data_IF_787028936335
#
_entry.id   IF_787028936335
#
_cell.length_a   1.000
_cell.length_b   1.000
_cell.length_c   1.000
_cell.angle_alpha   90.00
_cell.angle_beta   90.00
_cell.angle_gamma   90.00
#
_symmetry.space_group_name_H-M   'P 1'
#
loop_
_entity.id
_entity.type
_entity.pdbx_description
1 polymer ?
#
# COMPACT_ATOMS: atom_id res chain seq x y z
N UNK A 1 -7.97 -36.04 23.07
CA UNK A 1 -6.67 -35.55 22.55
C UNK A 1 -5.98 -34.27 22.57
N UNK A 2 -6.76 -33.54 23.07
CA UNK A 2 -6.09 -31.98 24.26
C UNK A 2 -5.39 -32.67 25.24
N UNK A 3 -5.84 -33.30 26.10
CA UNK A 3 -5.44 -33.63 27.56
C UNK A 3 -3.99 -34.44 27.57
N UNK A 4 -3.74 -35.24 26.73
CA UNK A 4 -2.73 -35.93 26.49
C UNK A 4 -1.08 -34.67 26.49
N UNK A 5 -1.40 -33.36 25.83
CA UNK A 5 -0.06 -32.25 25.64
C UNK A 5 -0.12 -31.82 27.37
N UNK A 6 -1.28 -32.09 28.06
CA UNK A 6 -0.79 -31.17 29.22
C UNK A 6 -0.28 -31.78 30.47
N UNK A 7 0.36 -33.16 30.19
CA UNK A 7 1.19 -34.07 30.79
C UNK A 7 2.67 -33.67 30.93
N UNK A 8 3.13 -33.12 29.62
CA UNK A 8 4.53 -32.77 29.00
C UNK A 8 4.81 -31.67 29.71
N UNK A 9 6.41 -31.56 30.32
CA UNK A 9 6.61 -30.26 30.71
C UNK A 9 7.15 -29.40 29.60
N UNK A 10 6.79 -27.92 29.63
CA UNK A 10 6.70 -27.30 28.77
C UNK A 10 8.20 -27.48 28.04
N UNK A 11 9.19 -27.57 28.93
CA UNK A 11 10.89 -27.58 28.14
C UNK A 11 11.02 -29.07 27.43
N UNK A 12 10.13 -30.06 26.95
CA UNK A 12 10.27 -31.24 26.71
C UNK A 12 8.90 -31.26 25.15
N UNK A 13 7.90 -30.68 25.72
CA UNK A 13 7.62 -29.91 23.79
C UNK A 13 8.14 -28.79 23.40
N UNK A 14 9.15 -28.44 23.93
CA UNK A 14 10.47 -26.88 23.18
C UNK A 14 11.41 -27.99 22.79
N UNK A 15 11.70 -29.22 23.32
CA UNK A 15 12.69 -29.81 22.85
C UNK A 15 12.47 -30.57 21.77
N UNK A 16 11.38 -31.21 21.60
CA UNK A 16 10.45 -31.69 20.38
C UNK A 16 10.30 -31.26 19.27
N UNK A 17 10.11 -29.74 19.38
CA UNK A 17 9.65 -28.57 18.22
C UNK A 17 11.10 -28.25 17.79
N UNK A 18 12.37 -28.30 18.40
CA UNK A 18 13.55 -28.58 17.96
C UNK A 18 13.80 -29.62 17.33
N UNK A 19 13.86 -30.68 17.19
CA UNK A 19 14.10 -31.39 17.03
C UNK A 19 13.54 -32.01 15.08
N UNK A 20 11.79 -31.53 15.20
CA UNK A 20 11.31 -31.81 14.20
C UNK A 20 11.82 -30.61 13.00
N UNK A 21 12.14 -29.50 13.45
CA UNK A 21 12.48 -28.11 12.85
C UNK A 21 13.60 -28.84 12.22
N UNK A 22 14.61 -29.56 12.74
CA UNK A 22 15.96 -29.94 12.65
C UNK A 22 15.83 -30.75 11.47
N UNK A 23 14.91 -32.43 11.67
CA UNK A 23 14.57 -32.78 10.87
C UNK A 23 13.83 -32.49 9.51
N UNK A 24 12.86 -31.42 9.64
CA UNK A 24 12.67 -30.71 8.22
C UNK A 24 13.50 -30.18 7.92
N UNK A 25 14.72 -29.23 8.37
CA UNK A 25 15.88 -28.55 7.26
C UNK A 25 16.80 -29.69 7.07
N UNK A 26 16.84 -30.58 7.49
CA UNK A 26 17.62 -31.95 7.29
C UNK A 26 17.49 -32.40 5.98
N UNK A 27 15.84 -32.97 6.11
CA UNK A 27 15.07 -34.04 4.77
C UNK A 27 15.10 -32.75 3.74
N UNK A 28 15.21 -31.14 3.58
CA UNK A 28 15.04 -30.88 2.45
C UNK A 28 16.47 -30.39 1.73
N UNK A 29 17.37 -31.24 2.64
CA UNK A 29 18.84 -31.08 1.90
C UNK A 29 18.94 -31.99 0.83
N UNK A 30 18.05 -32.96 0.73
CA UNK A 30 18.15 -34.19 -0.41
C UNK A 30 17.31 -33.75 -1.76
N UNK A 31 18.47 -33.93 -2.89
CA UNK A 31 18.24 -33.43 -4.10
C UNK A 31 17.71 -32.50 -4.66
N UNK A 32 18.16 -31.93 -5.54
CA UNK A 32 17.94 -32.03 -7.15
C UNK A 32 18.89 -30.26 -7.82
N UNK A 33 19.59 -30.98 -8.87
CA UNK A 33 19.70 -30.32 -10.32
C UNK A 33 20.22 -28.99 -9.78
N UNK A 34 21.73 -28.54 -10.58
CA UNK A 34 21.43 -27.51 -11.03
C UNK A 34 20.89 -27.07 -12.37
N UNK A 35 20.00 -26.26 -12.40
CA UNK A 35 19.93 -25.28 -13.74
C UNK A 35 19.36 -23.90 -13.72
N UNK A 36 20.36 -23.32 -14.19
CA UNK A 36 21.03 -21.85 -14.32
C UNK A 36 19.66 -20.88 -15.32
N UNK A 37 19.29 -20.28 -14.74
CA UNK A 37 18.19 -19.38 -15.85
C UNK A 37 18.34 -18.77 -15.08
N UNK A 38 18.90 -16.95 -15.04
CA UNK A 38 18.44 -15.68 -14.98
C UNK A 38 17.31 -14.77 -15.63
N UNK A 39 16.66 -14.52 -15.00
CA UNK A 39 15.67 -13.25 -15.77
C UNK A 39 15.59 -12.25 -14.79
N UNK A 40 16.41 -11.14 -15.76
CA UNK A 40 16.10 -9.93 -14.74
C UNK A 40 14.77 -9.27 -14.75
N UNK A 41 14.83 -8.51 -13.96
CA UNK A 41 13.74 -7.68 -13.74
C UNK A 41 14.82 -6.25 -12.95
N UNK A 42 14.61 -4.80 -14.34
CA UNK A 42 15.24 -3.93 -13.98
C UNK A 42 14.29 -3.27 -13.10
N UNK A 43 14.55 -2.40 -11.90
CA UNK A 43 14.34 -1.14 -11.29
C UNK A 43 15.39 -0.32 -10.92
N UNK A 44 15.40 0.79 -11.20
CA UNK A 44 16.41 2.06 -11.10
C UNK A 44 16.08 2.71 -9.84
N UNK A 45 17.04 3.43 -9.26
CA UNK A 45 16.95 4.66 -9.09
C UNK A 45 17.67 5.34 -7.45
N UNK A 46 19.05 4.75 -7.22
CA UNK A 46 19.72 6.01 -6.67
C UNK A 46 19.44 5.62 -4.76
N UNK A 47 20.57 5.61 -4.78
CA UNK A 47 21.75 6.24 -3.87
C UNK A 47 23.06 5.47 -3.15
N UNK A 48 24.12 6.42 -3.61
CA UNK A 48 25.22 6.66 -2.46
C UNK A 48 26.47 5.02 -2.42
N UNK A 49 27.47 4.46 -2.74
CA UNK A 49 28.36 3.93 -2.84
C UNK A 49 28.75 4.02 -0.92
N UNK A 50 28.09 2.45 -0.62
CA UNK A 50 29.38 1.88 -0.09
C UNK A 50 30.09 0.47 -0.46
N UNK A 51 30.84 0.63 -0.31
CA UNK A 51 32.02 -0.40 -0.22
C UNK A 51 31.53 -1.56 0.57
N UNK A 52 31.42 -3.12 -0.13
CA UNK A 52 31.26 -3.88 1.21
C UNK A 52 32.64 -4.69 0.86
N UNK A 53 33.64 -4.22 2.21
CA UNK A 53 34.93 -5.00 1.94
C UNK A 53 34.65 -6.56 2.02
N UNK A 54 35.03 -7.01 1.31
CA UNK A 54 34.91 -8.86 1.02
C UNK A 54 35.92 -9.30 2.47
N UNK A 55 35.30 -10.09 3.19
CA UNK A 55 35.70 -11.04 4.00
C UNK A 55 36.44 -12.07 3.97
N UNK A 56 37.99 -11.69 3.33
CA UNK A 56 39.23 -12.46 2.83
C UNK A 56 40.02 -11.73 3.92
N UNK A 57 40.89 -12.53 4.70
CA UNK A 57 42.14 -12.12 5.21
C UNK A 57 41.50 -11.24 6.85
N UNK A 58 41.91 -12.17 7.90
CA UNK A 58 42.20 -12.31 8.48
C UNK A 58 42.25 -13.65 9.52
N UNK A 59 42.88 -14.95 9.14
CA UNK A 59 43.32 -15.57 10.25
C UNK A 59 44.25 -15.12 11.40
N UNK A 60 43.74 -14.56 12.10
CA UNK A 60 44.06 -14.11 13.58
C UNK A 60 44.31 -15.59 14.49
N UNK A 61 45.54 -15.84 14.05
CA UNK A 61 46.32 -17.18 14.96
C UNK A 61 45.39 -17.52 16.14
N UNK A 62 44.15 -18.43 15.94
CA UNK A 62 44.32 -19.49 17.26
C UNK A 62 45.85 -20.41 17.54
N UNK A 63 46.78 -19.92 17.87
CA UNK A 63 47.82 -20.16 18.76
C UNK A 63 47.01 -20.40 20.08
N UNK A 64 46.16 -21.63 19.80
CA UNK A 64 46.03 -22.44 21.51
C UNK A 64 46.75 -23.03 21.69
N UNK A 65 47.78 -22.33 22.61
CA UNK A 65 48.57 -22.44 23.49
C UNK A 65 47.46 -22.92 24.71
N UNK A 66 47.24 -23.84 25.38
CA UNK A 66 46.13 -24.14 26.61
C UNK A 66 47.21 -23.47 27.82
N UNK A 67 46.74 -22.68 28.27
CA UNK A 67 46.90 -22.12 29.45
C UNK A 67 45.81 -22.43 29.91
N UNK A 68 45.77 -23.29 30.59
CA UNK A 68 44.32 -24.01 32.01
C UNK A 68 44.18 -23.00 33.08
N UNK A 69 43.26 -22.31 32.78
CA UNK A 69 42.94 -21.41 33.65
C UNK A 69 42.04 -22.55 34.71
N UNK A 70 43.26 -22.45 35.81
CA UNK A 70 42.93 -22.90 36.44
C UNK A 70 41.21 -22.23 37.37
N UNK A 71 39.96 -23.32 37.34
CA UNK A 71 39.25 -22.89 37.96
C UNK A 71 39.11 -22.13 39.48
N UNK A 72 38.36 -21.00 40.06
CA UNK A 72 38.89 -20.56 41.37
C UNK A 72 38.27 -21.40 42.00
N UNK A 73 39.25 -21.35 43.49
CA UNK A 73 38.48 -22.30 44.15
C UNK A 73 37.06 -22.77 45.33
N UNK A 74 37.50 -21.02 44.88
CA UNK A 74 35.73 -20.40 45.92
C UNK A 74 35.31 -19.35 44.99
N UNK A 75 33.68 -19.44 45.03
CA UNK A 75 33.29 -18.52 44.32
C UNK A 75 33.88 -16.79 44.69
N UNK A 76 34.15 -16.66 45.69
CA UNK A 76 34.60 -15.12 46.25
C UNK A 76 36.45 -14.93 46.49
N UNK A 77 36.74 -16.18 45.62
CA UNK A 77 38.47 -16.29 45.37
C UNK A 77 38.76 -15.44 44.53
N UNK A 78 39.92 -14.75 44.31
CA UNK A 78 40.68 -14.04 43.08
C UNK A 78 41.62 -15.20 42.65
N UNK A 79 40.92 -14.70 40.68
CA UNK A 79 42.10 -15.68 39.82
C UNK A 79 43.36 -15.20 39.74
N UNK A 80 44.39 -15.75 39.86
CA UNK A 80 45.13 -15.41 39.43
C UNK A 80 45.65 -15.78 37.90
N UNK A 81 46.01 -14.36 37.35
CA UNK A 81 46.43 -14.26 35.92
C UNK A 81 47.63 -13.88 35.53
N UNK A 82 48.45 -14.32 34.86
CA UNK A 82 49.82 -14.22 34.25
C UNK A 82 50.15 -12.91 33.58
N UNK A 83 51.06 -12.49 34.60
CA UNK A 83 51.39 -11.18 34.25
C UNK A 83 52.31 -10.90 32.42
N UNK A 84 52.45 -12.02 31.90
CA UNK A 84 52.48 -12.01 30.91
C UNK A 84 51.37 -11.66 29.36
N UNK A 85 50.30 -11.80 30.01
CA UNK A 85 48.97 -11.78 29.05
C UNK A 85 48.81 -9.91 29.23
N UNK A 86 49.24 -9.38 28.35
CA UNK A 86 48.63 -7.92 28.03
C UNK A 86 47.38 -7.45 28.34
N UNK A 87 47.00 -6.27 29.18
CA UNK A 87 45.78 -6.02 29.03
C UNK A 87 44.95 -4.88 27.91
N UNK A 88 43.75 -5.58 27.34
CA UNK A 88 43.34 -4.66 26.40
C UNK A 88 42.88 -3.22 26.51
N UNK A 89 43.21 -2.24 25.63
CA UNK A 89 43.07 -0.75 25.99
C UNK A 89 41.99 -1.04 25.22
N UNK A 90 41.05 -1.47 24.84
CA UNK A 90 39.80 -1.03 24.11
C UNK A 90 38.57 -1.53 24.97
N UNK A 91 37.71 -0.65 25.20
CA UNK A 91 36.57 -1.08 25.94
C UNK A 91 35.72 -1.94 24.72
N UNK A 92 35.09 -3.31 25.38
CA UNK A 92 34.02 -4.18 24.82
C UNK A 92 32.68 -3.08 24.52
N UNK A 93 32.68 -2.07 23.40
CA UNK A 93 31.38 -1.64 23.19
C UNK A 93 30.79 -2.77 22.96
N UNK A 94 29.42 -2.63 23.88
CA UNK A 94 28.05 -3.81 23.40
C UNK A 94 27.65 -2.74 22.83
N UNK A 95 27.19 -3.23 21.25
CA UNK A 95 26.10 -2.37 20.71
C UNK A 95 24.12 -3.02 21.27
N UNK A 96 24.09 -1.78 22.17
CA UNK A 96 22.57 -1.57 22.61
C UNK A 96 21.67 -1.26 21.71
N UNK A 97 20.58 -1.79 21.12
CA UNK A 97 19.54 -1.73 20.18
C UNK A 97 19.12 -0.06 20.71
N UNK A 98 19.19 0.90 20.34
CA UNK A 98 18.61 2.22 19.81
C UNK A 98 17.37 2.04 19.68
N UNK A 99 16.53 2.26 20.94
CA UNK A 99 14.67 3.10 20.97
C UNK A 99 14.89 4.26 20.24
N UNK A 100 14.53 3.87 18.91
CA UNK A 100 14.04 4.96 18.29
C UNK A 100 12.37 5.71 18.43
N UNK A 101 12.36 6.68 18.89
CA UNK A 101 10.86 7.52 19.79
C UNK A 101 10.48 7.52 17.88
N UNK A 102 9.10 6.70 17.66
CA UNK A 102 8.92 6.81 16.21
C UNK A 102 7.65 7.15 16.73
N UNK A 103 6.40 7.94 16.20
CA UNK A 103 4.84 8.04 15.88
C UNK A 103 4.61 6.97 15.54
N UNK A 104 3.70 6.34 15.85
CA UNK A 104 3.04 4.55 15.81
C UNK A 104 2.40 4.76 14.38
N UNK A 105 1.84 5.95 14.26
CA UNK A 105 1.01 5.77 12.69
C UNK A 105 1.94 5.33 11.86
N UNK A 106 3.32 5.86 12.01
CA UNK A 106 4.75 5.44 10.43
C UNK A 106 5.23 4.47 11.34
N UNK A 107 5.01 3.61 12.38
CA UNK A 107 5.90 2.37 12.77
C UNK A 107 5.16 1.13 11.89
N UNK A 108 6.44 0.36 11.78
CA UNK A 108 6.01 -0.84 10.55
C UNK A 108 4.78 -1.85 11.23
N UNK A 109 4.67 -1.47 12.31
CA UNK A 109 3.83 -2.03 13.11
C UNK A 109 2.13 -1.89 12.84
N UNK A 110 1.82 -0.91 12.19
CA UNK A 110 0.69 0.07 12.03
C UNK A 110 0.38 -0.81 10.33
N UNK A 111 0.90 -1.63 9.68
CA UNK A 111 0.31 -2.32 8.71
C UNK A 111 0.32 -1.35 7.15
N UNK A 112 0.19 -1.82 6.48
CA UNK A 112 -0.50 -1.20 4.76
C UNK A 112 -1.71 -0.91 4.50
N UNK A 113 -1.97 0.13 3.95
CA UNK A 113 -3.27 0.61 3.41
C UNK A 113 -3.94 -0.09 3.06
N UNK A 114 -5.46 -0.54 3.20
CA UNK A 114 -6.16 -1.31 2.57
C UNK A 114 -7.72 -0.50 2.79
N UNK A 115 -7.88 -0.12 1.22
CA UNK A 115 -8.68 0.79 0.63
C UNK A 115 -10.13 0.52 0.94
N UNK A 116 -10.16 -0.92 0.89
CA UNK A 116 -11.71 -1.30 1.87
C UNK A 116 -12.22 -1.27 3.07
N UNK A 117 -11.19 -1.59 4.26
CA UNK A 117 -11.32 -1.11 5.61
C UNK A 117 -11.29 0.60 5.57
N UNK A 118 -10.74 1.12 5.04
CA UNK A 118 -10.53 2.12 4.95
C UNK A 118 -12.04 3.29 4.29
N UNK A 119 -12.44 2.69 3.40
CA UNK A 119 -14.23 3.07 3.47
C UNK A 119 -14.71 2.60 3.87
N UNK A 120 -14.83 1.59 4.93
CA UNK A 120 -16.07 1.55 5.70
C UNK A 120 -15.81 2.31 7.14
N UNK A 121 -14.56 1.81 7.50
CA UNK A 121 -14.41 2.97 8.91
C UNK A 121 -14.71 4.44 8.45
N UNK A 122 -14.01 4.93 7.30
CA UNK A 122 -14.56 6.84 7.17
C UNK A 122 -15.57 6.54 6.03
N UNK A 123 -16.26 5.98 6.08
CA UNK A 123 -17.88 5.96 5.31
C UNK A 123 -18.83 7.76 5.53
N UNK A 124 -18.38 8.16 6.81
CA UNK A 124 -19.10 9.38 7.47
C UNK A 124 -18.61 10.20 6.22
N UNK A 125 -17.40 10.63 5.80
CA UNK A 125 -16.76 11.41 4.88
C UNK A 125 -18.02 11.84 3.74
N UNK A 126 -18.46 10.72 3.26
CA UNK A 126 -19.22 10.81 2.09
C UNK A 126 -20.47 12.08 2.53
N UNK A 127 -21.15 11.76 3.27
CA UNK A 127 -22.17 12.45 4.26
C UNK A 127 -21.70 13.93 4.31
N UNK A 128 -20.08 13.87 4.72
CA UNK A 128 -19.37 15.08 5.23
C UNK A 128 -19.66 16.39 4.24
N UNK A 129 -19.24 15.82 3.07
CA UNK A 129 -18.30 16.46 1.77
C UNK A 129 -19.85 16.55 0.86
N UNK A 130 -21.10 15.89 1.17
CA UNK A 130 -21.99 15.91 0.68
C UNK A 130 -22.86 17.65 1.77
N UNK A 131 -22.54 17.25 2.60
CA UNK A 131 -22.87 18.68 3.79
C UNK A 131 -22.41 19.73 3.04
N UNK A 132 -20.83 19.55 2.81
CA UNK A 132 -20.35 20.51 2.95
C UNK A 132 -20.29 21.24 1.40
N UNK A 133 -20.76 20.94 0.28
CA UNK A 133 -21.34 20.75 -1.01
C UNK A 133 -22.13 21.96 -0.88
N UNK A 134 -23.19 21.83 0.02
CA UNK A 134 -24.56 22.29 0.01
C UNK A 134 -24.41 23.64 0.86
N UNK A 135 -23.46 23.80 1.77
CA UNK A 135 -23.48 24.99 2.90
C UNK A 135 -22.42 25.96 1.50
N UNK A 136 -21.47 25.42 0.92
CA UNK A 136 -20.87 25.81 -0.06
C UNK A 136 -21.57 26.27 -1.65
N UNK A 137 -22.84 25.77 -1.97
CA UNK A 137 -23.68 26.65 -2.76
C UNK A 137 -24.25 27.37 -2.06
N UNK A 138 -25.21 27.52 -0.78
CA UNK A 138 -26.01 28.46 -0.42
C UNK A 138 -24.67 29.52 0.08
N UNK A 139 -23.62 29.84 0.35
CA UNK A 139 -22.56 30.71 0.63
C UNK A 139 -22.36 31.46 -0.93
N UNK A 140 -22.05 30.86 -2.14
CA UNK A 140 -22.33 30.82 -3.51
C UNK A 140 -23.08 31.96 -3.42
N UNK A 141 -24.77 31.52 -3.17
CA UNK A 141 -25.55 32.08 -3.60
C UNK A 141 -25.92 33.59 -2.56
N UNK A 142 -25.94 33.45 -1.56
CA UNK A 142 -25.66 34.37 -0.90
C UNK A 142 -24.67 35.40 -1.44
N UNK A 143 -23.32 35.05 -1.66
CA UNK A 143 -22.53 36.09 -2.29
C UNK A 143 -22.56 36.78 -3.54
N UNK A 144 -23.13 35.75 -4.43
CA UNK A 144 -23.87 36.64 -5.25
C UNK A 144 -24.77 37.56 -5.70
N UNK A 145 -25.81 37.67 -4.17
CA UNK A 145 -26.78 38.58 -4.23
C UNK A 145 -26.07 39.90 -3.67
N UNK A 146 -25.33 39.72 -2.59
CA UNK A 146 -24.56 40.54 -2.03
C UNK A 146 -23.43 41.48 -3.44
N UNK A 147 -22.96 40.63 -4.23
CA UNK A 147 -22.52 41.03 -5.17
C UNK A 147 -23.25 42.33 -6.28
N UNK A 148 -24.72 42.04 -6.78
CA UNK A 148 -25.33 42.73 -6.99
C UNK A 148 -26.49 44.07 -6.65
N UNK A 149 -26.15 43.81 -5.29
CA UNK A 149 -26.24 44.87 -4.28
C UNK A 149 -25.25 45.81 -3.96
N UNK A 150 -23.88 45.27 -4.15
CA UNK A 150 -23.02 46.17 -3.78
C UNK A 150 -22.44 47.38 -4.00
N UNK A 151 -22.00 48.42 -3.46
CA UNK A 151 -21.80 49.61 -3.90
C UNK A 151 -20.32 49.08 -4.44
N UNK A 152 -20.12 50.29 -5.53
CA UNK A 152 -18.63 50.36 -7.01
C UNK A 152 -17.63 49.94 -5.59
N UNK A 153 -17.85 50.40 -4.91
CA UNK A 153 -16.08 50.64 -4.01
C UNK A 153 -15.60 49.39 -3.62
N UNK A 154 -16.90 48.33 -3.25
CA UNK A 154 -17.08 47.04 -2.67
C UNK A 154 -16.67 45.86 -3.86
N UNK A 155 -17.13 46.50 -4.91
CA UNK A 155 -17.37 45.68 -6.15
C UNK A 155 -16.18 44.55 -6.51
N UNK A 156 -14.77 44.73 -6.29
CA UNK A 156 -13.94 43.97 -6.68
C UNK A 156 -13.97 42.66 -5.60
N UNK A 157 -13.48 43.17 -4.58
CA UNK A 157 -13.89 42.68 -3.27
C UNK A 157 -14.39 41.20 -3.65
N UNK A 158 -15.86 41.93 -3.86
CA UNK A 158 -17.01 40.54 -4.05
C UNK A 158 -16.97 39.83 -4.62
N UNK A 159 -16.49 40.60 -6.56
CA UNK A 159 -16.35 39.20 -7.01
C UNK A 159 -15.44 38.49 -7.10
N UNK A 160 -13.77 38.95 -6.44
CA UNK A 160 -13.02 37.90 -5.69
C UNK A 160 -13.89 36.87 -5.27
N UNK A 161 -14.41 37.29 -3.76
CA UNK A 161 -15.05 35.98 -3.20
C UNK A 161 -15.90 35.36 -3.95
N UNK A 162 -16.62 35.61 -4.39
CA UNK A 162 -17.73 34.99 -5.69
C UNK A 162 -17.00 33.87 -6.39
N UNK A 163 -15.86 34.11 -7.28
CA UNK A 163 -15.00 33.64 -7.47
C UNK A 163 -14.22 32.46 -6.88
N UNK A 164 -13.61 32.60 -5.72
CA UNK A 164 -13.22 32.05 -4.35
C UNK A 164 -14.40 30.91 -3.94
N UNK A 165 -15.49 31.08 -3.93
CA UNK A 165 -16.28 30.17 -3.31
C UNK A 165 -16.72 29.05 -4.77
N UNK A 166 -16.71 30.08 -6.01
CA UNK A 166 -16.92 29.14 -7.05
C UNK A 166 -16.09 27.76 -7.09
N UNK A 167 -14.66 28.22 -7.18
CA UNK A 167 -13.61 27.14 -7.09
C UNK A 167 -13.75 26.48 -6.33
N UNK A 168 -14.43 26.60 -4.82
CA UNK A 168 -14.55 25.97 -4.07
C UNK A 168 -15.88 24.43 -4.20
N UNK A 169 -16.33 25.24 -4.69
CA UNK A 169 -17.89 24.45 -4.96
C UNK A 169 -17.22 23.35 -6.19
N UNK A 170 -16.63 23.83 -7.18
CA UNK A 170 -16.39 23.10 -8.60
C UNK A 170 -15.16 22.00 -7.83
N UNK A 171 -14.40 22.07 -6.71
CA UNK A 171 -13.50 21.43 -5.98
C UNK A 171 -14.41 20.23 -4.87
N UNK A 172 -15.09 20.68 -4.54
CA UNK A 172 -16.43 19.84 -3.23
C UNK A 172 -17.42 19.12 -4.52
N UNK A 173 -17.72 19.37 -5.75
CA UNK A 173 -18.33 18.66 -6.13
C UNK A 173 -17.81 17.33 -7.38
N UNK A 174 -16.18 18.06 -7.16
CA UNK A 174 -15.50 16.72 -7.85
C UNK A 174 -15.20 15.63 -6.49
N UNK A 175 -15.02 16.15 -4.99
CA UNK A 175 -14.94 15.14 -4.68
C UNK A 175 -16.52 14.32 -4.14
N UNK A 176 -17.31 14.74 -4.38
CA UNK A 176 -19.01 14.48 -3.97
C UNK A 176 -18.96 13.56 -5.15
N UNK A 177 -18.50 13.52 -6.55
CA UNK A 177 -18.59 12.78 -7.94
C UNK A 177 -17.52 11.72 -7.82
N UNK A 178 -16.56 11.68 -6.87
CA UNK A 178 -15.41 10.98 -6.78
C UNK A 178 -16.40 9.80 -5.67
N UNK A 179 -16.77 10.21 -4.96
CA UNK A 179 -17.15 9.21 -3.70
C UNK A 179 -18.24 8.38 -4.18
N UNK A 180 -19.06 9.00 -5.14
CA UNK A 180 -20.34 8.10 -5.58
C UNK A 180 -19.87 7.48 -6.52
N UNK A 181 -18.74 7.59 -7.34
CA UNK A 181 -18.31 7.05 -8.33
C UNK A 181 -17.67 5.47 -7.81
N UNK A 182 -16.79 5.66 -6.55
CA UNK A 182 -15.89 4.85 -5.93
C UNK A 182 -16.76 3.88 -5.02
N UNK A 183 -18.17 4.42 -4.57
CA UNK A 183 -19.32 3.47 -4.06
C UNK A 183 -19.76 2.61 -4.90
N UNK A 184 -20.24 3.02 -6.50
CA UNK A 184 -20.64 2.15 -7.28
C UNK A 184 -19.92 0.99 -8.07
N UNK A 185 -18.58 1.38 -7.95
CA UNK A 185 -17.62 0.32 -8.13
C UNK A 185 -17.13 -0.60 -7.68
N UNK A 186 -16.98 -0.01 -6.09
CA UNK A 186 -17.12 -1.02 -4.53
C UNK A 186 -18.00 -2.07 -4.74
N UNK A 187 -19.45 -1.36 -5.03
CA UNK A 187 -20.68 -1.94 -4.49
C UNK A 187 -20.54 -3.80 -5.64
N UNK A 188 -20.44 -2.78 -6.91
CA UNK A 188 -20.13 -3.64 -8.05
C UNK A 188 -19.14 -5.08 -8.09
N UNK A 189 -18.41 -4.58 -7.46
CA UNK A 189 -16.97 -5.62 -6.96
C UNK A 189 -17.26 -6.26 -6.28
N UNK A 190 -18.02 -6.19 -5.13
CA UNK A 190 -18.66 -6.71 -3.84
C UNK A 190 -19.61 -7.79 -4.30
N UNK A 191 -20.50 -7.44 -5.27
CA UNK A 191 -21.54 -8.37 -5.44
C UNK A 191 -20.74 -9.57 -6.71
N UNK A 192 -19.82 -9.05 -7.11
CA UNK A 192 -19.14 -10.52 -7.68
C UNK A 192 -18.33 -11.45 -6.44
N UNK A 193 -17.70 -10.70 -5.83
CA UNK A 193 -16.67 -11.42 -4.87
C UNK A 193 -17.63 -12.29 -3.94
N UNK A 194 -18.72 -11.95 -3.65
CA UNK A 194 -20.15 -12.49 -3.16
C UNK A 194 -20.52 -13.66 -3.63
N UNK A 195 -20.54 -13.71 -4.90
CA UNK A 195 -21.00 -14.36 -5.89
C UNK A 195 -20.27 -15.41 -5.97
N UNK A 196 -18.70 -15.62 -5.95
CA UNK A 196 -17.59 -15.70 -6.32
C UNK A 196 -17.46 -16.80 -5.35
N UNK A 197 -17.55 -16.05 -4.10
CA UNK A 197 -17.67 -17.00 -2.53
C UNK A 197 -18.37 -18.01 -2.37
N UNK A 198 -19.91 -18.08 -2.84
CA UNK A 198 -20.55 -18.91 -2.65
C UNK A 198 -20.58 -19.87 -3.96
N UNK A 199 -20.12 -19.78 -4.90
CA UNK A 199 -19.51 -20.55 -5.93
C UNK A 199 -18.52 -21.59 -5.38
N UNK A 200 -17.83 -21.13 -4.38
CA UNK A 200 -16.58 -21.89 -3.89
C UNK A 200 -17.10 -22.33 -3.08
N UNK A 201 -18.30 -22.12 -2.12
CA UNK A 201 -18.92 -22.74 -1.22
C UNK A 201 -19.64 -23.86 -1.33
N UNK A 202 -19.75 -23.68 -2.80
CA UNK A 202 -20.39 -25.08 -3.35
C UNK A 202 -19.43 -25.87 -4.06
N UNK A 203 -18.15 -25.80 -3.52
CA UNK A 203 -17.48 -26.44 -4.47
C UNK A 203 -16.55 -26.04 -5.50
N UNK A 204 -17.12 -25.26 -6.22
CA UNK A 204 -16.45 -24.59 -7.87
C UNK A 204 -15.13 -24.24 -7.35
N UNK A 205 -14.27 -24.36 -7.73
CA UNK A 205 -12.44 -23.85 -7.67
C UNK A 205 -12.36 -22.23 -7.92
N UNK A 206 -11.34 -21.55 -6.84
CA UNK A 206 -11.86 -19.85 -6.90
C UNK A 206 -11.25 -19.18 -8.47
N UNK A 207 -12.04 -18.63 -8.74
CA UNK A 207 -11.82 -17.63 -10.25
C UNK A 207 -11.84 -16.55 -9.83
N UNK A 208 -10.60 -15.75 -10.02
CA UNK A 208 -10.95 -14.32 -10.45
C UNK A 208 -10.78 -14.01 -11.84
N UNK A 209 -11.42 -12.78 -11.89
CA UNK A 209 -12.01 -12.28 -13.01
C UNK A 209 -10.54 -11.16 -13.74
N UNK A 210 -10.78 -11.82 -14.85
CA UNK A 210 -9.41 -11.12 -15.76
C UNK A 210 -9.54 -9.47 -15.71
N UNK A 211 -8.10 -8.60 -16.08
CA UNK A 211 -8.99 -7.13 -16.32
C UNK A 211 -9.78 -6.45 -16.83
N UNK A 212 -9.64 -7.50 -18.32
CA UNK A 212 -10.79 -6.48 -19.47
C UNK A 212 -11.93 -7.34 -18.71
N UNK A 213 -12.27 -8.07 -18.02
CA UNK A 213 -13.93 -8.58 -17.67
C UNK A 213 -13.83 -7.33 -16.47
N UNK A 214 -13.25 -7.08 -15.47
CA UNK A 214 -13.49 -5.79 -14.43
C UNK A 214 -13.60 -4.47 -14.94
N UNK A 215 -12.95 -4.79 -15.98
CA UNK A 215 -13.33 -3.24 -16.95
C UNK A 215 -14.55 -2.98 -17.43
N UNK A 216 -15.26 -4.34 -18.18
CA UNK A 216 -16.47 -4.04 -18.50
C UNK A 216 -17.14 -3.99 -17.66
N UNK A 217 -17.26 -4.79 -16.34
CA UNK A 217 -18.10 -4.56 -15.28
C UNK A 217 -18.10 -3.38 -14.52
N UNK A 218 -16.96 -2.93 -14.44
CA UNK A 218 -17.58 -1.23 -13.79
C UNK A 218 -17.80 -0.39 -14.92
N UNK A 219 -17.54 -0.95 -16.23
CA UNK A 219 -18.36 0.47 -17.13
C UNK A 219 -19.77 0.28 -16.90
N UNK A 220 -20.30 -1.25 -17.02
CA UNK A 220 -22.00 -1.67 -17.04
C UNK A 220 -22.26 -0.90 -15.53
N UNK A 221 -22.13 -1.13 -14.44
CA UNK A 221 -22.42 -0.72 -13.14
C UNK A 221 -22.25 1.14 -13.13
N UNK A 222 -21.15 1.75 -13.87
CA UNK A 222 -21.23 3.16 -14.19
C UNK A 222 -22.42 4.09 -15.11
N UNK A 223 -22.54 3.19 -16.06
CA UNK A 223 -23.92 3.46 -16.62
C UNK A 223 -25.58 3.00 -16.27
N UNK A 224 -25.45 1.45 -15.46
CA UNK A 224 -26.63 1.65 -14.54
C UNK A 224 -27.06 2.63 -13.72
N UNK A 225 -26.23 2.87 -12.75
CA UNK A 225 -25.75 4.09 -11.87
C UNK A 225 -26.24 5.32 -12.68
N UNK A 226 -25.49 5.69 -13.98
CA UNK A 226 -26.04 7.14 -14.74
C UNK A 226 -27.64 7.19 -14.73
N UNK A 227 -28.22 5.36 -15.45
CA UNK A 227 -29.25 5.42 -16.27
C UNK A 227 -29.84 5.73 -14.89
N UNK A 228 -29.65 4.89 -13.84
CA UNK A 228 -30.60 5.23 -12.19
C UNK A 228 -30.96 7.00 -11.93
N UNK A 229 -29.71 7.64 -12.16
CA UNK A 229 -30.15 8.94 -11.35
C UNK A 229 -30.74 9.98 -12.33
N UNK A 230 -30.38 9.95 -13.70
CA UNK A 230 -30.33 10.85 -14.78
C UNK A 230 -31.42 9.92 -15.53
N UNK A 231 -31.77 8.75 -15.86
CA UNK A 231 -32.68 8.19 -16.65
C UNK A 231 -31.75 8.04 -17.76
N UNK A 232 -32.81 7.33 -19.13
CA UNK A 232 -32.17 7.27 -20.51
C UNK A 232 -31.24 8.38 -21.41
N UNK A 233 -32.19 9.21 -20.96
CA UNK A 233 -31.39 10.98 -21.63
C UNK A 233 -30.21 11.17 -21.09
N UNK A 234 -29.63 10.70 -20.21
CA UNK A 234 -28.42 11.12 -19.45
C UNK A 234 -27.36 10.02 -20.03
N UNK A 235 -28.01 8.87 -20.03
CA UNK A 235 -26.72 7.69 -20.51
C UNK A 235 -26.53 7.92 -22.13
N UNK A 236 -27.54 8.67 -23.23
CA UNK A 236 -27.40 8.70 -24.69
C UNK A 236 -26.59 10.02 -24.50
N UNK A 237 -26.87 11.10 -23.63
CA UNK A 237 -25.90 12.58 -23.74
C UNK A 237 -24.66 12.23 -23.50
N UNK A 238 -24.15 11.26 -23.04
CA UNK A 238 -23.18 10.62 -22.44
C UNK A 238 -21.89 9.70 -23.26
N UNK A 239 -22.88 8.82 -23.97
CA UNK A 239 -22.52 7.85 -25.45
C UNK A 239 -22.52 8.89 -26.47
N UNK A 240 -23.18 9.85 -26.44
CA UNK A 240 -23.03 10.76 -27.95
C UNK A 240 -21.83 11.42 -27.83
N UNK A 241 -21.42 12.31 -26.57
CA UNK A 241 -20.47 12.89 -26.77
C UNK A 241 -18.93 12.03 -26.78
N UNK A 242 -19.38 10.84 -26.18
CA UNK A 242 -18.15 9.62 -26.24
C UNK A 242 -17.93 9.47 -28.03
N UNK A 243 -19.06 9.46 -28.66
CA UNK A 243 -18.94 8.58 -30.43
C UNK A 243 -18.87 10.10 -30.76
N UNK A 244 -18.96 11.02 -30.31
CA UNK A 244 -18.22 12.78 -31.07
C UNK A 244 -16.76 13.06 -31.09
N UNK A 245 -16.47 12.74 -29.38
CA UNK A 245 -15.24 12.69 -29.59
C UNK A 245 -14.26 11.43 -29.96
N UNK A 246 -14.68 10.53 -30.11
CA UNK A 246 -14.02 8.91 -31.17
C UNK A 246 -13.94 9.47 -32.41
N UNK A 247 -15.07 9.87 -33.09
CA UNK A 247 -15.15 10.26 -34.24
C UNK A 247 -14.32 11.56 -35.32
N UNK A 248 -14.29 12.43 -33.69
CA UNK A 248 -13.14 14.06 -34.01
C UNK A 248 -11.89 13.32 -33.91
N UNK A 249 -11.66 11.76 -33.21
CA UNK A 249 -10.07 11.23 -33.19
C UNK A 249 -9.68 10.66 -34.15
N UNK A 250 -11.00 9.92 -34.79
CA UNK A 250 -10.76 9.36 -36.18
C UNK A 250 -10.22 9.78 -37.16
N UNK A 251 -10.97 11.08 -37.36
CA UNK A 251 -10.68 12.06 -38.54
C UNK A 251 -9.53 12.79 -38.19
N UNK A 252 -9.05 13.12 -36.29
CA UNK A 252 -7.48 13.48 -37.10
C UNK A 252 -6.64 12.58 -36.92
N UNK A 253 -6.75 11.31 -36.83
CA UNK A 253 -5.83 9.93 -37.16
C UNK A 253 -6.01 9.67 -38.32
N UNK A 254 -6.72 10.18 -39.28
CA UNK A 254 -6.62 9.88 -40.81
C UNK A 254 -5.83 10.50 -41.63
N UNK A 255 -4.71 10.34 -42.30
CA UNK A 255 -3.80 10.81 -42.98
C UNK A 255 -4.41 11.55 -43.88
N UNK A 256 -4.35 13.20 -44.02
CA UNK A 256 -5.10 13.93 -44.41
C UNK A 256 -4.10 13.93 -46.17
N UNK A 257 -5.02 14.10 -47.08
CA UNK A 257 -4.37 14.34 -48.28
C UNK A 257 -4.10 15.49 -48.97
N UNK A 258 -3.52 16.43 -47.93
CA UNK A 258 -3.10 18.01 -48.52
C UNK A 258 -1.49 17.71 -48.49
N UNK A 259 -0.64 16.30 -48.08
CA UNK A 259 0.47 16.10 -48.37
C UNK A 259 0.75 15.27 -49.99
N UNK A 260 -0.17 14.97 -50.18
CA UNK A 260 0.35 14.85 -51.55
C UNK A 260 -0.34 16.19 -52.69
N UNK A 261 0.78 16.42 -53.22
CA UNK A 261 1.26 17.52 -53.95
C UNK A 261 0.16 18.00 -55.13
N UNK A 262 -0.52 19.00 -55.02
CA UNK A 262 -1.08 19.97 -56.01
C UNK A 262 -0.69 20.12 -56.88
N UNK A 263 -1.06 19.92 -58.51
CA UNK A 263 -0.02 19.97 -59.62
C UNK A 263 -0.15 21.73 -59.76
#
# INVERSE_FOLDING_TARGET
MQDEFSSFSFGALRKAQQTLNRIHSESSSGKEYDNSYSVEDQRSGGATGKEIPRKDDLHLNESKEGTVFTSRKSKNAPIEITSKRPVSRRRTVVEIEKLEVRDPRFSQLSGEFDATKFQNHYSFLSDMHQGELRMLRENLNRARKLLASSPRDLFPERVAEVERLALAVKRAESSVSRDKREKVEYEALSVVAKDEREKQQKGKKAYWLKNAEKKKLLIKARFDAMTAQGGTRALKKVIEKKRRKLSQKETKSRPSLKKLGRP
#
